data_IF_627548175687
#
_entry.id   IF_627548175687
#
_cell.length_a   1.000
_cell.length_b   1.000
_cell.length_c   1.000
_cell.angle_alpha   90.00
_cell.angle_beta   90.00
_cell.angle_gamma   90.00
#
_symmetry.space_group_name_H-M   'P 1'
#
loop_
_entity.id
_entity.type
_entity.pdbx_description
1 polymer ?
#
# COMPACT_ATOMS: atom_id res chain seq x y z
N UNK A 1 -37.75 56.44 11.09
CA UNK A 1 -35.98 56.55 11.63
C UNK A 1 -36.13 55.09 12.22
N UNK A 2 -34.88 54.00 11.34
CA UNK A 2 -34.78 52.86 11.91
C UNK A 2 -33.82 52.97 13.35
N UNK A 3 -33.87 53.05 14.05
CA UNK A 3 -32.84 52.59 15.60
C UNK A 3 -31.90 51.68 15.38
N UNK A 4 -30.43 52.05 14.71
CA UNK A 4 -29.53 51.14 14.53
C UNK A 4 -29.45 50.14 15.81
N UNK A 5 -29.53 48.92 15.82
CA UNK A 5 -29.36 47.99 17.21
C UNK A 5 -28.01 48.54 17.44
N UNK A 6 -27.28 48.55 18.20
CA UNK A 6 -26.04 48.67 18.74
C UNK A 6 -24.90 47.18 18.62
N UNK A 7 -24.17 46.82 17.43
CA UNK A 7 -23.49 45.96 16.90
C UNK A 7 -22.85 45.27 18.59
N UNK A 8 -23.13 44.22 19.23
CA UNK A 8 -22.84 44.02 20.74
C UNK A 8 -21.23 43.43 20.45
N UNK A 9 -20.92 44.56 21.26
CA UNK A 9 -18.95 43.74 21.16
C UNK A 9 -18.62 43.32 21.82
N UNK A 10 -19.26 42.63 22.42
CA UNK A 10 -19.49 40.97 23.33
C UNK A 10 -19.31 40.01 22.32
N UNK A 11 -20.11 39.98 20.96
CA UNK A 11 -19.81 39.26 20.69
C UNK A 11 -18.54 39.00 19.86
N UNK A 12 -17.72 40.45 19.53
CA UNK A 12 -16.61 40.42 18.45
C UNK A 12 -15.83 39.76 19.53
N UNK A 13 -15.69 40.34 20.86
CA UNK A 13 -14.56 39.67 21.94
C UNK A 13 -14.55 37.92 21.86
N UNK A 14 -15.97 37.46 21.72
CA UNK A 14 -15.64 36.30 21.67
C UNK A 14 -15.41 35.42 20.80
N UNK A 15 -15.53 36.05 18.99
CA UNK A 15 -14.68 35.85 17.90
C UNK A 15 -13.12 36.19 18.46
N UNK A 16 -12.82 36.81 18.31
CA UNK A 16 -11.52 37.15 18.91
C UNK A 16 -10.96 36.44 19.65
N UNK A 17 -11.04 35.69 20.71
CA UNK A 17 -10.67 34.57 21.93
C UNK A 17 -10.58 33.28 20.81
N UNK A 18 -11.64 33.28 20.07
CA UNK A 18 -11.70 31.41 19.34
C UNK A 18 -10.07 32.08 18.27
N UNK A 19 -10.19 33.13 17.78
CA UNK A 19 -9.04 33.04 16.99
C UNK A 19 -8.06 33.00 17.17
N UNK A 20 -7.76 33.49 18.75
CA UNK A 20 -6.48 33.72 19.36
C UNK A 20 -6.05 31.91 19.73
N UNK A 21 -7.26 31.39 20.33
CA UNK A 21 -6.68 29.84 20.85
C UNK A 21 -6.46 28.81 19.69
N UNK A 22 -6.79 29.32 18.19
CA UNK A 22 -6.61 28.31 17.29
C UNK A 22 -5.06 28.52 16.85
N UNK A 23 -5.02 30.12 17.03
CA UNK A 23 -3.09 30.68 16.40
C UNK A 23 -2.30 30.18 17.12
N UNK A 24 -2.53 30.00 18.58
CA UNK A 24 -1.93 29.43 19.62
C UNK A 24 -2.01 28.13 20.17
N UNK A 25 -2.91 27.64 19.14
CA UNK A 25 -2.73 26.17 19.76
C UNK A 25 -1.52 25.34 18.99
N UNK A 26 -0.82 24.66 20.01
CA UNK A 26 0.52 24.32 19.31
C UNK A 26 0.37 23.67 18.40
N UNK A 27 1.06 23.63 16.54
CA UNK A 27 1.30 22.94 15.47
C UNK A 27 1.70 21.95 15.87
N UNK A 28 1.05 20.71 16.26
CA UNK A 28 1.77 19.32 16.70
C UNK A 28 2.35 19.20 16.17
N UNK A 29 3.65 18.18 16.89
CA UNK A 29 4.78 18.64 15.90
C UNK A 29 4.83 17.34 14.66
N UNK A 30 4.50 17.66 13.67
CA UNK A 30 4.39 16.89 12.10
C UNK A 30 4.95 15.97 12.87
N UNK A 31 4.90 14.50 13.43
CA UNK A 31 5.22 13.31 13.33
C UNK A 31 5.03 13.31 11.53
N UNK A 32 5.87 13.88 10.97
CA UNK A 32 6.39 13.48 9.34
C UNK A 32 6.68 11.92 10.12
N UNK A 33 5.31 11.25 9.57
CA UNK A 33 5.85 9.59 9.24
C UNK A 33 6.95 9.20 9.76
N UNK A 34 7.27 8.54 10.67
CA UNK A 34 7.82 7.44 11.17
C UNK A 34 7.37 6.63 10.10
N UNK A 35 8.63 6.31 9.14
CA UNK A 35 8.50 5.62 8.25
C UNK A 35 9.15 4.50 8.27
N UNK A 36 8.51 3.87 9.75
CA UNK A 36 8.63 2.23 10.44
C UNK A 36 9.84 1.60 8.66
N UNK A 37 10.98 1.58 8.96
CA UNK A 37 12.03 0.95 8.03
C UNK A 37 11.05 -0.07 6.94
N UNK A 38 10.38 0.52 6.13
CA UNK A 38 9.73 -0.66 5.15
C UNK A 38 10.33 -1.91 5.55
N UNK A 39 9.06 -2.79 6.18
CA UNK A 39 9.65 -3.86 6.72
C UNK A 39 10.09 -4.18 5.37
N UNK A 40 11.08 -5.18 5.64
CA UNK A 40 11.66 -5.79 4.07
C UNK A 40 10.59 -7.47 4.45
N UNK A 41 9.34 -7.05 3.09
CA UNK A 41 8.31 -8.24 3.82
C UNK A 41 9.32 -9.17 3.17
N UNK A 42 9.28 -10.32 4.32
CA UNK A 42 10.23 -11.97 4.09
C UNK A 42 9.43 -12.26 2.82
N UNK A 43 9.82 -12.12 1.66
CA UNK A 43 9.25 -13.04 0.23
C UNK A 43 8.60 -14.31 0.79
N UNK A 44 7.78 -14.54 0.45
CA UNK A 44 7.51 -16.33 0.93
C UNK A 44 7.52 -16.91 -0.78
N UNK A 45 8.20 -18.28 -0.87
CA UNK A 45 8.15 -18.88 -1.73
C UNK A 45 7.43 -19.97 -1.38
N UNK A 46 6.52 -20.48 -2.33
CA UNK A 46 6.16 -21.82 -2.34
C UNK A 46 6.45 -22.90 -3.34
N UNK A 47 6.52 -23.81 -3.57
CA UNK A 47 7.05 -24.71 -4.75
C UNK A 47 5.68 -25.53 -4.48
N UNK A 48 4.56 -25.38 -5.91
CA UNK A 48 3.81 -26.41 -5.93
C UNK A 48 3.87 -27.05 -7.24
N UNK A 49 3.95 -28.95 -6.97
CA UNK A 49 3.62 -29.26 -8.26
C UNK A 49 2.62 -29.20 -9.45
N UNK A 50 3.03 -29.47 -10.59
CA UNK A 50 2.11 -28.66 -11.50
C UNK A 50 1.85 -30.45 -12.35
N UNK A 51 2.03 -31.42 -12.10
CA UNK A 51 2.24 -32.80 -12.73
C UNK A 51 3.19 -32.79 -14.27
N UNK A 52 3.28 -33.80 -14.33
CA UNK A 52 3.80 -34.12 -15.95
C UNK A 52 5.65 -34.11 -15.93
N UNK A 53 6.63 -34.07 -14.37
CA UNK A 53 7.42 -33.67 -14.63
C UNK A 53 7.74 -31.99 -14.54
N UNK A 54 6.35 -31.30 -14.20
CA UNK A 54 6.80 -29.78 -13.84
C UNK A 54 6.40 -29.54 -12.26
N UNK A 55 7.02 -28.43 -12.03
CA UNK A 55 7.04 -27.37 -11.06
C UNK A 55 6.16 -26.17 -11.53
N UNK A 56 6.03 -25.29 -10.65
CA UNK A 56 5.60 -23.71 -10.64
C UNK A 56 6.60 -23.83 -8.94
N UNK A 57 7.16 -22.70 -8.86
CA UNK A 57 7.81 -21.66 -7.73
C UNK A 57 7.10 -20.33 -7.63
N UNK A 58 6.40 -19.98 -6.56
CA UNK A 58 5.35 -18.63 -6.68
C UNK A 58 6.03 -17.53 -5.78
N UNK A 59 6.70 -17.15 -6.08
CA UNK A 59 7.04 -15.94 -5.10
C UNK A 59 6.08 -14.70 -5.01
N UNK A 60 5.42 -14.58 -3.46
CA UNK A 60 4.58 -13.25 -3.08
C UNK A 60 5.18 -13.10 -1.85
N UNK A 61 4.70 -11.54 -1.19
CA UNK A 61 4.50 -11.18 -0.30
C UNK A 61 3.62 -10.77 0.83
N UNK A 62 3.63 -10.70 1.99
CA UNK A 62 2.80 -10.53 2.48
C UNK A 62 1.58 -9.52 2.32
N UNK A 63 1.42 -8.77 1.41
CA UNK A 63 0.73 -7.78 0.30
C UNK A 63 0.78 -7.75 -0.36
N UNK A 64 1.09 -9.42 -1.27
CA UNK A 64 1.10 -9.24 -2.93
C UNK A 64 -0.20 -9.31 -3.02
N UNK A 65 -1.24 -9.18 -2.62
CA UNK A 65 -3.12 -9.21 -3.49
C UNK A 65 -3.09 -9.03 -4.28
N UNK A 66 -2.05 -8.16 -5.58
CA UNK A 66 -2.05 -7.82 -6.61
C UNK A 66 -0.74 -8.11 -7.64
N UNK A 67 0.15 -9.02 -6.84
CA UNK A 67 1.42 -8.93 -7.44
C UNK A 67 1.81 -10.39 -6.82
N UNK A 68 2.77 -10.83 -7.94
CA UNK A 68 3.89 -11.97 -7.37
C UNK A 68 4.29 -13.00 -8.89
N UNK A 69 5.51 -13.61 -8.30
CA UNK A 69 6.64 -14.08 -9.56
C UNK A 69 5.51 -15.21 -10.00
N UNK A 70 5.75 -16.11 -10.86
CA UNK A 70 5.44 -17.82 -11.03
C UNK A 70 6.51 -17.73 -11.92
N UNK A 71 7.58 -18.83 -11.50
CA UNK A 71 7.83 -19.42 -11.89
C UNK A 71 8.22 -20.96 -12.75
N UNK A 72 7.75 -21.46 -14.17
CA UNK A 72 7.60 -23.07 -14.80
C UNK A 72 8.49 -23.60 -14.61
N UNK A 73 9.30 -24.58 -14.23
CA UNK A 73 10.33 -25.42 -14.46
C UNK A 73 9.36 -27.08 -14.82
N UNK A 74 10.21 -26.92 -15.91
CA UNK A 74 9.92 -28.54 -15.95
C UNK A 74 11.50 -29.25 -15.98
N UNK A 75 11.19 -30.83 -15.93
CA UNK A 75 12.56 -31.64 -15.40
C UNK A 75 12.87 -31.97 -16.86
N UNK A 76 14.01 -31.70 -17.81
CA UNK A 76 14.25 -32.30 -18.62
C UNK A 76 15.86 -33.57 -18.66
N UNK A 77 14.92 -34.43 -18.90
CA UNK A 77 15.55 -36.21 -18.44
C UNK A 77 16.88 -36.70 -19.43
N UNK A 78 17.03 -35.91 -20.77
CA UNK A 78 18.16 -36.08 -21.30
C UNK A 78 19.05 -35.09 -20.52
N UNK A 79 18.90 -33.97 -20.08
CA UNK A 79 20.09 -33.21 -19.29
C UNK A 79 20.23 -33.43 -17.66
N UNK A 80 18.84 -34.18 -17.56
CA UNK A 80 19.12 -34.81 -15.74
C UNK A 80 18.63 -33.09 -15.05
N UNK A 81 18.05 -31.82 -15.43
CA UNK A 81 18.30 -30.68 -15.12
C UNK A 81 16.77 -30.19 -15.25
N UNK A 82 16.76 -29.40 -14.42
CA UNK A 82 15.18 -28.48 -14.69
C UNK A 82 15.19 -26.97 -15.36
N UNK A 83 14.49 -27.30 -16.37
CA UNK A 83 14.83 -25.80 -17.48
C UNK A 83 13.40 -25.22 -17.21
N UNK A 84 13.68 -24.05 -17.00
CA UNK A 84 12.80 -22.93 -17.22
C UNK A 84 12.22 -22.55 -19.08
N UNK A 85 10.63 -22.98 -18.36
CA UNK A 85 9.54 -23.21 -19.49
C UNK A 85 8.77 -21.45 -19.50
N UNK A 86 8.49 -20.90 -17.99
CA UNK A 86 7.64 -20.40 -18.23
C UNK A 86 7.91 -19.02 -17.15
N UNK A 87 7.87 -17.52 -17.28
CA UNK A 87 7.80 -16.77 -16.15
C UNK A 87 6.94 -15.83 -16.65
N UNK A 88 6.36 -15.75 -15.18
CA UNK A 88 4.77 -15.02 -15.22
C UNK A 88 4.76 -14.21 -14.25
N UNK A 89 3.95 -12.62 -14.35
CA UNK A 89 2.98 -12.43 -13.22
C UNK A 89 1.72 -12.36 -13.51
N UNK A 90 1.39 -12.98 -12.34
CA UNK A 90 -0.50 -13.01 -11.81
C UNK A 90 -1.41 -11.54 -11.99
N UNK A 91 -0.62 -10.35 -11.57
CA UNK A 91 -0.84 -9.33 -11.89
C UNK A 91 -1.55 -8.68 -13.07
N UNK A 92 -0.93 -9.48 -14.28
CA UNK A 92 -1.01 -9.26 -15.78
C UNK A 92 -2.15 -9.90 -16.37
N UNK A 93 -2.89 -10.94 -15.72
CA UNK A 93 -4.40 -11.34 -15.75
C UNK A 93 -5.39 -11.15 -15.34
N UNK A 94 -4.87 -9.88 -14.66
CA UNK A 94 -6.40 -9.28 -13.34
C UNK A 94 -6.60 -7.68 -14.17
N UNK A 95 -5.45 -7.35 -14.72
CA UNK A 95 -5.89 -6.49 -15.82
C UNK A 95 -6.03 -6.69 -17.16
N UNK A 96 -5.87 -7.41 -17.86
CA UNK A 96 -6.48 -7.89 -19.51
C UNK A 96 -8.11 -8.37 -19.46
N UNK A 97 -8.69 -8.32 -18.34
CA UNK A 97 -9.95 -8.59 -18.35
C UNK A 97 -10.74 -7.24 -18.48
N UNK A 98 -9.87 -5.97 -19.15
CA UNK A 98 -10.90 -4.66 -19.24
C UNK A 98 -10.95 -3.72 -20.58
#
# INVERSE_FOLDING_TARGET
MEKERPKSSRSLVGIFICLLIIALKPVGADESVYQEPYTQESAKEEVVSLGDGRIAIVQTTELSGYYGEILVLEWDEERTEWVKVAKDNYQEYMWEER
#
